data_IF_925589514003
#
_entry.id   IF_925589514003
#
_cell.length_a   1.000
_cell.length_b   1.000
_cell.length_c   1.000
_cell.angle_alpha   90.00
_cell.angle_beta   90.00
_cell.angle_gamma   90.00
#
_symmetry.space_group_name_H-M   'P 1'
#
loop_
_entity.id
_entity.type
_entity.pdbx_description
1 polymer ?
#
# COMPACT_ATOMS: atom_id res chain seq x y z
N UNK A 1 -10.06 17.73 -26.22
CA UNK A 1 -8.99 18.29 -25.85
C UNK A 1 -8.86 17.57 -24.14
N UNK A 2 -8.04 16.34 -24.78
CA UNK A 2 -7.35 15.18 -23.06
C UNK A 2 -7.27 15.82 -22.10
N UNK A 3 -8.08 15.13 -21.11
CA UNK A 3 -7.68 15.78 -19.74
C UNK A 3 -5.82 15.05 -19.43
N UNK A 4 -5.50 16.23 -19.29
CA UNK A 4 -3.44 15.79 -18.74
C UNK A 4 -4.34 14.72 -17.60
N UNK A 5 -4.19 13.26 -17.35
CA UNK A 5 -4.65 12.31 -16.61
C UNK A 5 -3.09 12.24 -15.48
N UNK A 6 -3.35 12.92 -14.27
CA UNK A 6 -2.37 13.05 -13.56
C UNK A 6 -2.78 12.02 -12.02
N UNK A 7 -1.86 11.16 -11.79
CA UNK A 7 -2.23 10.22 -10.41
C UNK A 7 -1.17 10.59 -9.42
N UNK A 8 -1.74 10.50 -8.16
CA UNK A 8 -0.94 11.11 -6.82
C UNK A 8 -1.47 10.27 -5.97
N UNK A 9 -0.55 10.13 -4.66
CA UNK A 9 -0.69 9.60 -3.62
C UNK A 9 -0.27 9.90 -2.73
N UNK A 10 -1.45 10.20 -1.11
CA UNK A 10 -1.14 10.83 -0.04
C UNK A 10 -0.85 9.78 0.54
N UNK A 11 0.51 9.40 1.01
CA UNK A 11 1.26 8.28 2.14
C UNK A 11 2.00 9.00 3.52
N UNK A 12 1.29 7.84 4.40
CA UNK A 12 1.50 8.26 5.95
C UNK A 12 2.38 7.08 6.21
N UNK A 13 3.56 6.99 6.83
CA UNK A 13 4.67 5.90 7.48
C UNK A 13 3.94 6.31 9.02
N UNK A 14 3.23 4.93 9.54
CA UNK A 14 2.83 4.93 11.01
C UNK A 14 3.93 4.38 12.34
N UNK A 15 5.10 4.59 11.82
CA UNK A 15 6.49 4.11 12.08
C UNK A 15 7.37 5.45 12.18
N UNK A 16 8.04 5.84 11.01
CA UNK A 16 9.03 7.06 10.49
C UNK A 16 8.25 8.15 10.90
N UNK A 17 6.68 8.26 10.46
CA UNK A 17 5.82 9.71 11.01
C UNK A 17 6.02 10.59 9.72
N UNK A 18 6.91 9.88 8.95
CA UNK A 18 7.24 10.50 7.36
C UNK A 18 5.69 10.78 6.65
N UNK A 19 5.69 11.93 5.99
CA UNK A 19 4.52 12.36 4.97
C UNK A 19 4.98 12.66 3.66
N UNK A 20 4.01 11.77 2.61
CA UNK A 20 4.04 11.98 1.06
C UNK A 20 3.19 12.00 0.56
N UNK A 21 3.25 13.60 -0.29
CA UNK A 21 2.15 13.52 -1.47
C UNK A 21 3.01 14.40 -2.68
N UNK A 22 2.52 13.36 -2.98
CA UNK A 22 3.44 13.02 -4.83
C UNK A 22 2.60 12.91 -5.65
N UNK A 23 2.59 13.61 -7.06
CA UNK A 23 2.22 12.86 -8.40
C UNK A 23 3.41 12.03 -8.71
N UNK A 24 3.00 11.09 -9.12
CA UNK A 24 3.66 10.02 -9.78
C UNK A 24 3.33 9.64 -11.50
N UNK A 25 2.52 9.58 -12.08
CA UNK A 25 2.13 9.51 -12.85
C UNK A 25 1.64 10.73 -13.72
N UNK A 26 2.04 11.00 -14.82
CA UNK A 26 1.39 12.74 -15.42
C UNK A 26 1.75 12.36 -16.89
N UNK A 27 0.73 12.87 -17.79
CA UNK A 27 0.84 12.45 -19.28
C UNK A 27 1.13 11.32 -19.42
N UNK A 28 0.73 10.17 -19.27
CA UNK A 28 1.16 8.79 -19.71
C UNK A 28 2.43 8.52 -19.28
N UNK A 29 3.17 9.29 -18.52
CA UNK A 29 4.43 8.89 -18.11
C UNK A 29 4.71 8.67 -16.09
N UNK A 30 5.15 7.28 -15.89
CA UNK A 30 6.09 7.76 -14.14
C UNK A 30 6.61 8.72 -14.66
N UNK A 31 6.47 9.25 -13.10
CA UNK A 31 7.75 10.21 -12.53
C UNK A 31 8.73 9.40 -11.57
N UNK A 32 9.80 8.97 -12.57
CA UNK A 32 10.77 8.32 -11.60
C UNK A 32 11.55 8.79 -10.30
N UNK A 33 11.41 10.30 -10.16
CA UNK A 33 11.68 10.95 -9.04
C UNK A 33 10.57 10.53 -8.08
N UNK A 34 9.27 10.76 -8.07
CA UNK A 34 8.44 10.40 -7.48
C UNK A 34 8.07 8.61 -7.18
N UNK A 35 8.53 8.40 -7.80
CA UNK A 35 8.57 6.58 -7.36
C UNK A 35 9.90 6.66 -6.70
N UNK A 36 10.93 6.95 -6.75
CA UNK A 36 11.90 7.20 -5.39
C UNK A 36 11.93 7.15 -4.39
N UNK A 37 10.86 8.39 -4.09
CA UNK A 37 10.17 9.46 -2.70
C UNK A 37 9.15 7.96 -2.06
N UNK A 38 8.49 7.28 -3.23
CA UNK A 38 7.49 6.53 -2.67
C UNK A 38 8.21 5.31 -2.11
N UNK A 39 9.16 4.55 -3.07
CA UNK A 39 10.06 3.52 -2.24
C UNK A 39 11.08 3.93 -1.32
N UNK A 40 11.08 5.66 -1.14
CA UNK A 40 12.18 5.66 0.20
C UNK A 40 10.60 6.08 1.77
N UNK A 41 9.11 5.95 1.49
CA UNK A 41 8.71 6.09 2.24
C UNK A 41 7.93 4.55 2.38
N UNK A 42 8.14 4.14 1.33
CA UNK A 42 7.53 2.36 1.70
C UNK A 42 8.65 1.54 2.45
N UNK A 43 10.09 2.04 2.48
CA UNK A 43 11.21 1.06 3.35
C UNK A 43 10.85 0.18 4.42
N UNK A 44 11.88 -0.77 4.64
CA UNK A 44 11.40 -1.14 5.49
C UNK A 44 12.20 0.14 6.92
N UNK A 45 11.23 0.21 7.64
CA UNK A 45 11.83 0.85 8.89
C UNK A 45 12.48 0.15 9.65
N UNK A 46 12.80 -1.04 9.89
CA UNK A 46 13.36 -1.56 10.53
C UNK A 46 15.28 -1.93 10.26
N UNK A 47 15.08 -1.60 8.86
CA UNK A 47 16.26 -1.78 8.49
C UNK A 47 16.98 -0.65 7.41
N UNK A 48 15.78 0.15 7.39
CA UNK A 48 16.05 1.21 6.57
C UNK A 48 16.32 0.92 4.97
N UNK A 49 15.94 -0.51 4.17
CA UNK A 49 16.26 -1.01 3.33
C UNK A 49 14.92 -0.63 1.98
N UNK A 50 15.34 -0.05 1.27
CA UNK A 50 14.65 0.08 0.45
C UNK A 50 14.55 -0.46 -0.77
N UNK A 51 13.43 -0.65 -1.78
CA UNK A 51 13.63 -1.61 -3.13
C UNK A 51 12.85 -0.76 -4.11
N UNK A 52 12.70 -1.00 -5.26
CA UNK A 52 11.80 -0.51 -6.32
C UNK A 52 10.63 -1.27 -5.96
N UNK A 53 9.15 -0.22 -5.73
CA UNK A 53 8.18 -0.81 -5.34
C UNK A 53 7.54 -1.64 -6.72
N UNK A 54 6.74 -2.30 -6.64
CA UNK A 54 6.22 -2.29 -7.95
C UNK A 54 4.89 -1.68 -8.39
N UNK A 55 5.16 -0.50 -9.63
CA UNK A 55 3.59 0.03 -10.14
C UNK A 55 2.66 -0.34 -9.83
N UNK A 56 2.21 -1.62 -10.16
CA UNK A 56 0.90 -2.05 -10.20
C UNK A 56 0.15 -1.76 -8.99
N UNK A 57 1.24 -2.63 -7.52
CA UNK A 57 0.73 -2.01 -6.37
C UNK A 57 0.07 -0.53 -6.18
N UNK A 58 1.41 0.31 -7.01
CA UNK A 58 1.04 1.92 -6.61
C UNK A 58 -0.12 2.29 -7.38
N UNK A 59 -0.42 1.93 -8.44
CA UNK A 59 -1.36 2.54 -9.26
C UNK A 59 -2.99 1.53 -8.59
N UNK A 60 -2.70 0.15 -8.10
CA UNK A 60 -3.93 -0.31 -7.37
C UNK A 60 -4.02 0.73 -6.21
N UNK A 61 -3.52 1.24 -5.05
CA UNK A 61 -3.40 1.69 -4.15
C UNK A 61 -3.95 3.10 -4.70
N UNK A 62 -3.89 3.36 -5.64
CA UNK A 62 -4.83 5.10 -6.41
C UNK A 62 -6.50 4.54 -7.06
N UNK A 63 -6.35 3.42 -7.69
CA UNK A 63 -7.51 3.29 -7.92
C UNK A 63 -8.29 2.83 -6.46
N UNK A 64 -7.68 2.05 -5.68
CA UNK A 64 -8.79 1.81 -3.89
C UNK A 64 -9.16 3.03 -3.94
N UNK A 65 -8.58 4.54 -4.04
CA UNK A 65 -8.42 5.79 -2.78
C UNK A 65 -9.48 6.36 -3.73
N UNK A 66 -9.45 6.29 -5.41
CA UNK A 66 -10.65 6.39 -6.35
C UNK A 66 -12.38 5.93 -6.28
N UNK A 67 -12.21 4.66 -5.69
CA UNK A 67 -13.39 4.18 -5.28
C UNK A 67 -13.75 4.55 -3.74
N UNK A 68 -13.38 4.86 -3.29
CA UNK A 68 -14.17 5.62 -1.83
C UNK A 68 -14.92 6.88 -1.96
N UNK A 69 -15.68 7.05 -1.50
CA UNK A 69 -16.62 8.13 -1.53
C UNK A 69 -16.24 9.61 -1.04
N UNK A 70 -16.08 10.84 -1.69
CA UNK A 70 -15.68 11.56 -1.65
C UNK A 70 -15.76 12.22 -0.10
N UNK A 71 -16.87 11.99 0.67
CA UNK A 71 -17.01 12.55 1.80
C UNK A 71 -15.61 11.35 3.25
N UNK A 72 -15.02 10.48 2.21
CA UNK A 72 -14.71 10.01 3.28
C UNK A 72 -12.98 9.65 3.23
N UNK A 73 -12.23 10.64 1.98
CA UNK A 73 -11.09 10.59 0.90
C UNK A 73 -10.56 12.04 0.64
N UNK A 74 -11.25 12.72 0.20
CA UNK A 74 -10.45 13.82 -0.70
C UNK A 74 -8.92 14.59 0.18
N UNK A 75 -8.72 14.72 1.50
CA UNK A 75 -7.18 14.93 2.34
C UNK A 75 -6.75 13.38 3.12
N UNK A 76 -7.32 12.20 2.74
CA UNK A 76 -6.42 11.28 3.40
C UNK A 76 -5.60 10.71 3.21
N UNK A 77 -4.53 10.61 4.14
CA UNK A 77 -3.59 9.91 3.97
C UNK A 77 -3.68 8.13 3.61
N UNK A 78 -3.49 7.59 2.86
CA UNK A 78 -2.98 6.18 3.26
C UNK A 78 -1.65 5.73 4.57
N UNK A 79 -2.18 5.18 5.43
CA UNK A 79 -1.41 5.15 6.39
C UNK A 79 -0.68 3.71 6.02
N UNK A 80 0.18 3.64 6.13
CA UNK A 80 1.31 2.82 5.80
C UNK A 80 1.65 1.97 7.08
N UNK A 81 1.45 0.63 7.60
CA UNK A 81 1.48 -0.18 8.24
C UNK A 81 2.60 -0.81 7.83
N UNK A 82 2.85 -1.65 7.30
CA UNK A 82 4.11 -1.85 6.45
C UNK A 82 4.05 -2.24 5.04
N UNK A 83 4.92 -1.79 4.38
CA UNK A 83 5.37 -2.27 2.98
C UNK A 83 6.61 -2.96 2.41
N UNK A 84 7.18 -2.66 2.37
CA UNK A 84 8.42 -3.46 1.66
C UNK A 84 8.61 -3.97 2.91
N UNK A 85 9.56 -5.26 3.25
CA UNK A 85 10.12 -6.12 4.71
C UNK A 85 11.23 -6.37 3.77
N UNK A 86 12.57 -6.31 4.48
CA UNK A 86 13.58 -6.85 4.33
C UNK A 86 13.86 -8.59 4.66
N UNK A 87 14.79 -9.99 3.88
CA UNK A 87 14.58 -10.99 4.60
C UNK A 87 15.07 -10.82 6.00
N UNK A 88 15.98 -9.98 6.66
CA UNK A 88 16.06 -9.55 8.20
C UNK A 88 14.64 -9.78 8.64
N UNK A 89 14.02 -8.41 8.38
CA UNK A 89 12.81 -8.29 9.10
C UNK A 89 11.61 -9.36 9.14
N UNK A 90 11.43 -9.72 7.40
CA UNK A 90 10.59 -11.06 7.51
C UNK A 90 10.74 -12.01 8.86
N UNK A 91 12.15 -12.61 8.74
CA UNK A 91 12.51 -13.42 9.40
C UNK A 91 12.58 -13.55 10.90
N UNK A 92 12.50 -12.69 11.25
CA UNK A 92 12.46 -11.57 12.66
C UNK A 92 11.06 -11.67 13.54
N UNK A 93 9.87 -11.52 12.25
CA UNK A 93 8.20 -11.34 12.30
C UNK A 93 7.77 -13.22 12.32
N UNK A 94 8.54 -13.66 11.51
CA UNK A 94 8.35 -15.16 11.51
C UNK A 94 7.89 -16.01 12.86
N UNK A 95 9.37 -15.49 13.72
CA UNK A 95 9.90 -16.39 14.63
C UNK A 95 8.70 -15.83 15.58
N UNK A 96 8.13 -14.60 15.51
CA UNK A 96 7.51 -14.55 17.04
C UNK A 96 5.47 -14.33 16.17
N UNK A 97 5.50 -15.20 14.69
CA UNK A 97 4.01 -15.11 14.56
C UNK A 97 4.30 -16.47 13.08
N UNK A 98 3.74 -18.01 13.77
CA UNK A 98 2.94 -18.14 12.69
C UNK A 98 1.79 -17.59 11.23
N UNK A 99 1.81 -16.43 11.40
CA UNK A 99 0.86 -15.61 10.24
C UNK A 99 1.70 -15.05 9.48
N UNK A 100 2.87 -14.65 9.84
CA UNK A 100 3.96 -14.21 8.45
C UNK A 100 4.56 -15.35 7.89
N UNK A 101 4.51 -15.23 6.39
CA UNK A 101 4.53 -16.10 5.01
C UNK A 101 6.15 -16.06 5.14
N UNK A 102 6.50 -17.28 4.70
CA UNK A 102 8.18 -17.32 4.56
C UNK A 102 8.36 -16.76 3.33
N UNK A 103 7.45 -16.99 2.11
CA UNK A 103 8.29 -16.10 0.85
C UNK A 103 6.86 -14.89 0.74
N UNK A 104 6.85 -13.94 1.41
CA UNK A 104 5.77 -12.81 1.65
C UNK A 104 5.85 -11.93 0.19
N UNK A 105 4.83 -11.61 -0.16
CA UNK A 105 4.57 -10.42 -1.32
C UNK A 105 5.56 -9.40 -0.79
N UNK A 106 5.74 -9.01 0.52
CA UNK A 106 5.95 -7.38 1.16
C UNK A 106 7.30 -7.78 0.76
N UNK A 107 8.07 -8.94 0.61
CA UNK A 107 9.50 -8.87 0.28
C UNK A 107 10.06 -8.76 -1.22
N UNK A 108 8.78 -8.88 -1.89
CA UNK A 108 9.22 -8.44 -3.20
C UNK A 108 8.57 -7.14 -4.23
N UNK A 109 8.00 -6.17 -3.10
CA UNK A 109 7.80 -5.03 -3.31
C UNK A 109 6.05 -4.88 -3.64
N UNK A 110 5.57 -6.42 -3.99
CA UNK A 110 4.42 -6.61 -4.33
C UNK A 110 2.76 -6.45 -3.17
N UNK A 111 3.53 -6.45 -1.95
CA UNK A 111 2.06 -6.03 -1.04
C UNK A 111 2.49 -5.02 0.09
N UNK A 112 1.20 -4.51 0.91
CA UNK A 112 1.25 -3.45 1.74
C UNK A 112 0.14 -3.83 2.49
N UNK A 113 0.38 -3.33 3.99
CA UNK A 113 -0.49 -3.04 4.79
C UNK A 113 -1.03 -1.71 5.31
N UNK A 114 -2.33 -1.48 5.08
CA UNK A 114 -2.49 -0.39 4.99
C UNK A 114 -4.18 0.35 5.61
N UNK A 115 -4.22 1.27 6.20
CA UNK A 115 -5.71 2.42 6.14
C UNK A 115 -5.70 3.17 6.22
N UNK A 116 -6.94 3.94 6.02
CA UNK A 116 -6.75 5.56 5.52
C UNK A 116 -7.28 6.00 6.57
N UNK A 117 -7.37 7.23 7.07
CA UNK A 117 -7.71 8.17 7.89
C UNK A 117 -8.85 8.78 7.55
N UNK A 118 -10.16 8.37 8.12
CA UNK A 118 -11.39 9.17 8.20
C UNK A 118 -12.12 8.00 6.92
N UNK A 119 -11.42 6.64 6.76
CA UNK A 119 -11.87 5.46 5.96
C UNK A 119 -12.61 4.54 6.95
N UNK A 120 -13.54 3.81 7.03
CA UNK A 120 -13.92 2.58 7.89
C UNK A 120 -13.19 1.12 7.07
N UNK A 121 -12.73 0.68 7.66
CA UNK A 121 -11.51 -0.16 7.32
C UNK A 121 -12.34 -1.32 6.29
N UNK A 122 -13.53 -1.28 6.65
CA UNK A 122 -14.75 -2.20 6.31
C UNK A 122 -15.15 -2.17 4.85
N UNK A 123 -15.16 -0.60 4.50
CA UNK A 123 -15.30 0.42 3.38
C UNK A 123 -14.16 -0.40 2.55
N UNK A 124 -12.71 0.20 2.81
CA UNK A 124 -11.65 -0.11 2.46
C UNK A 124 -11.68 -1.63 1.86
N UNK A 125 -11.12 -2.46 2.84
CA UNK A 125 -11.71 -4.14 2.36
C UNK A 125 -12.47 -3.83 1.13
N UNK A 126 -13.70 -3.48 1.17
CA UNK A 126 -15.05 -3.91 0.20
C UNK A 126 -14.57 -3.33 -1.37
N UNK A 127 -13.93 -1.81 -1.25
CA UNK A 127 -13.63 -1.42 -2.36
C UNK A 127 -12.42 -1.74 -3.36
N UNK A 128 -11.35 -2.40 -2.52
CA UNK A 128 -10.56 -3.19 -2.56
C UNK A 128 -10.74 -4.60 -3.20
N UNK A 129 -11.44 -5.62 -2.93
CA UNK A 129 -12.17 -6.18 -3.74
C UNK A 129 -12.91 -6.11 -4.75
N UNK A 130 -13.71 -5.03 -4.52
CA UNK A 130 -14.30 -5.21 -6.23
C UNK A 130 -13.42 -4.67 -7.59
N UNK A 131 -12.18 -4.48 -6.80
CA UNK A 131 -11.22 -4.00 -8.08
C UNK A 131 -10.69 -5.15 -8.97
N UNK A 132 -10.52 -6.51 -8.04
CA UNK A 132 -10.34 -7.66 -8.57
C UNK A 132 -8.87 -7.73 -9.71
N UNK A 133 -8.01 -6.99 -8.62
CA UNK A 133 -6.15 -7.16 -9.29
C UNK A 133 -5.41 -7.59 -8.40
N UNK A 134 -5.85 -8.00 -7.06
CA UNK A 134 -4.96 -9.75 -6.57
C UNK A 134 -5.49 -9.73 -5.33
N UNK A 135 -4.75 -9.65 -4.53
CA UNK A 135 -4.98 -10.19 -2.54
C UNK A 135 -5.33 -9.62 -1.82
N UNK A 136 -6.75 -9.40 -1.28
CA UNK A 136 -7.34 -8.67 0.13
C UNK A 136 -7.41 -9.59 1.17
N UNK A 137 -6.76 -9.30 2.10
CA UNK A 137 -6.36 -9.86 3.86
C UNK A 137 -7.22 -8.48 4.58
N UNK A 138 -8.16 -8.99 5.44
CA UNK A 138 -8.88 -8.16 6.50
C UNK A 138 -8.85 -8.20 8.11
N UNK A 139 -7.69 -7.00 8.54
CA UNK A 139 -7.06 -7.60 9.74
C UNK A 139 -8.24 -6.58 11.02
N UNK A 140 -9.10 -6.53 11.32
CA UNK A 140 -9.75 -5.33 11.98
C UNK A 140 -9.09 -5.37 13.00
N UNK A 141 -8.94 -6.38 14.32
CA UNK A 141 -7.52 -6.46 15.28
C UNK A 141 -6.48 -5.81 15.20
N UNK A 142 -6.26 -5.55 13.86
CA UNK A 142 -4.63 -4.67 13.82
C UNK A 142 -4.83 -3.75 13.07
N UNK A 143 -6.33 -3.39 12.80
CA UNK A 143 -6.40 -2.28 11.95
C UNK A 143 -5.79 -1.74 10.76
N UNK A 144 -5.84 -2.95 9.97
CA UNK A 144 -5.24 -3.05 9.21
C UNK A 144 -5.97 -4.02 7.78
N UNK A 145 -5.76 -3.59 6.38
CA UNK A 145 -5.89 -4.50 5.65
C UNK A 145 -4.36 -4.43 4.58
N UNK A 146 -4.58 -5.94 4.52
CA UNK A 146 -3.66 -6.22 2.95
C UNK A 146 -3.85 -6.14 1.64
N UNK A 147 -3.26 -5.59 0.88
CA UNK A 147 -3.41 -5.74 -0.50
C UNK A 147 -2.04 -6.03 -1.09
N UNK A 148 -2.44 -7.16 -1.65
CA UNK A 148 -1.05 -8.03 -3.06
C UNK A 148 -1.48 -7.59 -4.45
N UNK A 149 -0.78 -7.82 -4.85
CA UNK A 149 -0.80 -7.81 -6.43
C UNK A 149 -0.76 -9.28 -7.15
N UNK A 150 -0.60 -10.03 -6.05
CA UNK A 150 -0.86 -12.09 -6.56
C UNK A 150 -2.14 -12.40 -6.96
N UNK A 151 -2.92 -13.56 -6.75
CA UNK A 151 -3.80 -14.18 -7.54
C UNK A 151 -4.76 -13.46 -7.04
N UNK A 152 -6.07 -13.32 -7.36
CA UNK A 152 -7.08 -12.99 -6.71
C UNK A 152 -8.01 -13.58 -5.55
N UNK A 153 -8.09 -12.99 -4.53
CA UNK A 153 -8.26 -13.73 -3.06
C UNK A 153 -8.70 -12.87 -2.16
N UNK A 154 -9.37 -13.66 -1.49
CA UNK A 154 -9.90 -12.67 0.02
C UNK A 154 -9.60 -13.85 1.31
N UNK A 155 -9.13 -12.70 2.29
CA UNK A 155 -8.75 -13.87 3.83
C UNK A 155 -9.09 -12.88 5.00
N UNK A 156 -9.66 -13.39 5.88
CA UNK A 156 -9.58 -12.75 7.44
C UNK A 156 -8.53 -13.43 7.88
N UNK A 157 -8.08 -12.29 9.16
CA UNK A 157 -6.79 -12.65 9.68
C UNK A 157 -7.11 -12.30 11.43
#
# INVERSE_FOLDING_TARGET
>A
MDSNESRSLQLYNTHTQEKLDVVYYENGNYLDYALDEINSIMADHRTHEKIKMNKDLIDLLYDIKGKLSFHDNKDSFINIISAYRSPVSNSKLRRRSRRVAKNSFHMKGEAIDINISGVKLSSLRREAKKIQKGGVGYYPRSNFVHIDIGDVRSWRG
#
